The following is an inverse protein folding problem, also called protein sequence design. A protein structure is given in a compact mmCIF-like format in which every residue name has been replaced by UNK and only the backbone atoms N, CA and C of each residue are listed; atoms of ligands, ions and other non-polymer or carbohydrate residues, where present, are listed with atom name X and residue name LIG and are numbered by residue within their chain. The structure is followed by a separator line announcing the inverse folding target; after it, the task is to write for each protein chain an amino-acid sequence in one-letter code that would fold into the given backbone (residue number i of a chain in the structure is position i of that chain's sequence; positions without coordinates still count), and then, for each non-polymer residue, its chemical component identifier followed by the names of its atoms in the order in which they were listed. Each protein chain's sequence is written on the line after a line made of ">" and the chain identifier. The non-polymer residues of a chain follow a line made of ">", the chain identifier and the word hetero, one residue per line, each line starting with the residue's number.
data_IF_871697302794
#
_entry.id   IF_871697302794
#
_cell.length_a   1.000
_cell.length_b   1.000
_cell.length_c   1.000
_cell.angle_alpha   90.00
_cell.angle_beta   90.00
_cell.angle_gamma   90.00
#
_symmetry.space_group_name_H-M   'P 1'
#
loop_
_entity.id
_entity.type
_entity.pdbx_description
1 polymer ?
#
# COMPACT_ATOMS: atom_id res chain seq x y z
N UNK A 1 -6.12 -3.05 -7.96
CA UNK A 1 -4.52 -2.32 -7.59
C UNK A 1 -3.64 -2.32 -8.96
N UNK A 2 -3.48 -3.40 -9.31
CA UNK A 2 -2.38 -3.62 -10.68
C UNK A 2 -2.68 -2.90 -11.65
N UNK A 3 -4.03 -1.84 -12.05
CA UNK A 3 -4.16 -1.27 -13.06
C UNK A 3 -4.20 0.09 -12.65
N UNK A 4 -4.28 0.57 -11.17
CA UNK A 4 -4.58 2.03 -10.67
C UNK A 4 -2.27 1.82 -10.86
N UNK A 5 -1.39 1.08 -10.28
CA UNK A 5 -0.32 1.13 -10.33
C UNK A 5 0.65 1.92 -11.95
N UNK A 6 0.06 0.64 -12.87
CA UNK A 6 0.42 0.65 -14.15
C UNK A 6 0.30 2.38 -14.30
N UNK A 7 -0.67 3.11 -14.09
CA UNK A 7 -1.30 4.08 -14.85
C UNK A 7 -1.15 5.56 -14.22
N UNK A 8 -1.09 5.21 -12.70
CA UNK A 8 -0.43 6.51 -11.68
C UNK A 8 1.41 6.44 -11.29
N UNK A 9 1.96 5.80 -11.91
CA UNK A 9 3.60 4.57 -11.25
C UNK A 9 4.68 5.24 -12.48
N UNK A 10 5.38 6.30 -11.98
CA UNK A 10 6.50 6.65 -13.18
C UNK A 10 7.44 5.53 -12.65
N UNK A 11 7.65 4.66 -12.16
CA UNK A 11 8.47 3.67 -11.51
C UNK A 11 9.79 4.19 -10.31
N UNK A 12 9.56 5.72 -10.20
CA UNK A 12 10.56 6.19 -9.44
C UNK A 12 10.66 6.45 -8.00
N UNK A 13 8.78 6.88 -7.53
CA UNK A 13 8.94 7.30 -6.40
C UNK A 13 7.81 6.78 -6.13
N UNK A 14 7.23 5.52 -4.91
CA UNK A 14 5.92 5.86 -4.14
C UNK A 14 5.17 7.73 -3.86
N UNK A 15 4.47 7.69 -4.57
CA UNK A 15 4.18 8.92 -3.79
C UNK A 15 2.66 9.12 -3.02
N UNK A 16 2.03 10.13 -2.52
CA UNK A 16 1.18 10.00 -1.32
C UNK A 16 0.09 10.02 -2.69
N UNK A 17 0.05 10.61 -3.92
CA UNK A 17 -1.12 10.90 -4.91
C UNK A 17 -1.65 9.58 -5.08
N UNK A 18 0.02 9.09 -6.10
CA UNK A 18 -0.37 7.33 -6.27
C UNK A 18 -0.95 5.92 -5.55
N UNK A 19 -0.80 6.78 -3.41
CA UNK A 19 -0.93 5.84 -2.44
C UNK A 19 -2.64 6.36 -2.38
N UNK A 20 -2.93 7.34 -2.65
CA UNK A 20 -4.41 7.63 -2.52
C UNK A 20 -5.47 6.80 -3.47
N UNK A 21 -4.76 7.19 -5.15
CA UNK A 21 -5.24 6.50 -6.00
C UNK A 21 -5.41 4.90 -5.53
N UNK A 22 -4.70 3.85 -4.97
CA UNK A 22 -4.91 2.43 -4.46
C UNK A 22 -5.56 2.68 -3.81
N UNK A 23 -5.80 3.45 -2.74
CA UNK A 23 -7.06 3.46 -1.72
C UNK A 23 -8.23 2.72 -1.99
N UNK A 24 -9.01 4.03 -3.11
CA UNK A 24 -9.68 4.47 -3.95
C UNK A 24 -10.52 3.33 -4.58
N UNK A 25 -9.43 2.50 -5.23
CA UNK A 25 -9.49 1.26 -6.20
C UNK A 25 -9.47 0.24 -5.30
N UNK A 26 -9.18 0.02 -4.15
CA UNK A 26 -8.98 -1.03 -3.13
C UNK A 26 -10.61 -1.37 -2.95
N UNK A 27 -11.08 0.56 -2.72
CA UNK A 27 -12.45 0.47 -1.80
C UNK A 27 -13.79 0.26 -3.09
N UNK A 28 -13.13 0.38 -3.80
CA UNK A 28 -14.19 0.34 -5.29
C UNK A 28 -14.36 -1.17 -5.50
N UNK A 29 -13.35 -2.21 -5.55
CA UNK A 29 -13.54 -3.24 -6.42
C UNK A 29 -13.32 -4.50 -5.03
N UNK A 30 -13.01 -4.08 -3.71
CA UNK A 30 -13.38 -5.18 -2.89
C UNK A 30 -14.16 -4.86 -1.79
N UNK A 31 -15.67 -4.49 -1.83
CA UNK A 31 -16.60 -4.39 -0.82
C UNK A 31 -17.07 -5.32 -0.18
N UNK A 32 -16.03 -6.33 -0.44
CA UNK A 32 -16.05 -7.73 1.08
C UNK A 32 -15.57 -6.89 2.02
N UNK A 33 -14.57 -6.08 2.17
CA UNK A 33 -13.58 -5.84 3.00
C UNK A 33 -14.57 -4.59 3.57
N UNK A 34 -15.20 -4.03 3.07
CA UNK A 34 -16.31 -2.71 3.18
C UNK A 34 -17.03 -3.20 4.48
N UNK A 35 -17.46 -4.65 4.39
CA UNK A 35 -18.09 -4.88 5.20
C UNK A 35 -17.55 -5.28 6.72
N UNK A 36 -16.71 -5.74 6.73
CA UNK A 36 -15.54 -5.76 7.56
C UNK A 36 -15.18 -4.57 8.00
N UNK A 37 -15.45 -3.54 7.34
CA UNK A 37 -14.93 -1.98 8.01
C UNK A 37 -16.06 -1.31 8.93
N UNK A 38 -17.04 -1.93 9.16
CA UNK A 38 -18.17 -1.39 10.05
C UNK A 38 -17.70 -1.64 11.26
N UNK A 39 -16.60 -2.15 11.95
CA UNK A 39 -16.13 -2.74 13.20
C UNK A 39 -14.69 -2.00 13.50
N UNK A 40 -14.06 -1.42 12.34
CA UNK A 40 -12.11 -0.68 12.79
C UNK A 40 -12.49 0.22 11.15
N UNK A 41 -12.36 1.37 12.23
CA UNK A 41 -12.63 2.57 11.52
C UNK A 41 -11.41 2.96 10.34
N UNK A 42 -9.90 2.51 10.28
CA UNK A 42 -8.95 2.86 9.25
C UNK A 42 -8.40 1.54 9.01
N UNK A 43 -8.68 1.55 7.50
CA UNK A 43 -7.10 0.62 6.85
C UNK A 43 -6.14 0.87 6.80
N UNK A 44 -5.32 -0.19 8.13
CA UNK A 44 -3.65 0.15 7.76
C UNK A 44 -3.28 -0.01 6.25
N UNK A 45 -2.69 -0.22 5.78
CA UNK A 45 -2.09 -0.41 4.31
C UNK A 45 0.08 -0.49 4.82
N UNK A 46 0.31 -1.72 3.79
CA UNK A 46 1.58 -1.98 4.26
C UNK A 46 1.88 -2.11 2.62
N UNK A 47 2.78 -1.08 1.98
CA UNK A 47 3.38 -1.10 0.36
C UNK A 47 4.30 -1.25 0.13
N UNK A 48 5.25 -2.58 -0.12
CA UNK A 48 6.55 -2.52 -0.43
C UNK A 48 6.52 -2.20 -2.27
N UNK A 49 7.60 -1.72 -2.98
CA UNK A 49 7.87 -1.18 -4.26
C UNK A 49 9.16 -2.66 -4.35
N UNK A 50 8.89 -3.37 -5.13
CA UNK A 50 9.34 -4.79 -5.73
C UNK A 50 10.04 -4.28 -6.85
N UNK A 51 11.44 -4.19 -7.34
CA UNK A 51 12.01 -3.64 -8.04
C UNK A 51 12.34 -4.99 -9.19
N UNK A 52 12.73 -4.54 -10.69
CA UNK A 52 12.51 -5.75 -11.52
C UNK A 52 13.77 -6.83 -11.16
N UNK A 53 14.60 -6.93 -10.30
CA UNK A 53 15.55 -7.75 -9.73
C UNK A 53 14.81 -8.81 -8.67
N UNK A 54 13.56 -8.24 -7.83
CA UNK A 54 13.14 -8.40 -7.14
C UNK A 54 13.39 -8.03 -5.40
N UNK A 55 14.13 -6.78 -5.81
CA UNK A 55 14.54 -6.54 -4.32
C UNK A 55 13.83 -5.61 -3.58
N UNK A 56 13.59 -5.08 -2.72
CA UNK A 56 12.99 -3.72 -2.42
C UNK A 56 13.61 -2.51 -2.38
N UNK A 57 12.60 -1.79 -3.25
CA UNK A 57 13.00 -0.49 -3.84
C UNK A 57 12.54 0.95 -2.66
N UNK A 58 11.44 0.22 -2.25
CA UNK A 58 10.70 1.80 -1.03
C UNK A 58 9.67 0.33 -0.67
N UNK A 59 9.91 0.81 0.96
CA UNK A 59 8.14 0.69 1.45
C UNK A 59 7.70 1.32 2.71
N UNK A 60 6.90 1.49 2.23
CA UNK A 60 5.35 2.72 3.05
C UNK A 60 4.50 1.62 4.02
N UNK A 61 4.46 2.47 5.15
CA UNK A 61 3.37 2.09 5.81
C UNK A 61 2.10 3.23 6.38
N UNK A 62 1.34 2.81 6.32
CA UNK A 62 -0.08 3.37 6.58
C UNK A 62 -0.70 3.25 7.81
N UNK A 63 -0.26 4.07 9.02
CA UNK A 63 -1.28 3.75 10.42
C UNK A 63 -3.05 3.77 10.42
N UNK A 64 -3.43 3.08 11.17
CA UNK A 64 -4.64 3.36 11.35
C UNK A 64 -5.27 4.70 11.71
N UNK A 65 -4.35 5.49 12.22
CA UNK A 65 -4.92 7.09 12.04
C UNK A 65 -4.79 7.76 10.68
N UNK A 66 -3.88 6.91 9.92
CA UNK A 66 -3.83 7.71 8.45
C UNK A 66 -2.27 8.15 8.18
N UNK A 67 -1.75 8.29 9.10
CA UNK A 67 -0.87 8.91 9.21
C UNK A 67 0.13 7.92 8.20
N UNK A 68 1.28 8.76 7.45
CA UNK A 68 2.07 7.73 6.43
C UNK A 68 3.56 7.77 7.01
N UNK A 69 4.32 6.87 7.19
CA UNK A 69 5.97 6.13 7.61
C UNK A 69 6.26 5.40 6.66
N UNK A 70 7.89 5.88 6.44
CA UNK A 70 9.10 5.20 5.99
C UNK A 70 9.94 4.47 7.12
N UNK A 71 9.75 3.55 7.28
CA UNK A 71 10.45 2.44 8.18
C UNK A 71 12.15 2.23 7.76
N UNK A 72 12.98 3.21 8.17
CA UNK A 72 14.12 3.31 8.23
C UNK A 72 15.01 2.15 7.78
N UNK A 73 14.91 1.88 6.66
CA UNK A 73 15.77 1.14 5.53
C UNK A 73 16.71 -0.47 6.16
N UNK A 74 16.31 -0.92 7.24
CA UNK A 74 17.37 -2.05 7.85
C UNK A 74 16.12 -2.78 8.46
N UNK A 75 15.13 -3.07 8.77
CA UNK A 75 14.11 -3.89 9.16
C UNK A 75 13.77 -5.02 8.37
N UNK A 76 13.99 -6.25 8.35
CA UNK A 76 13.62 -7.26 6.80
C UNK A 76 12.38 -7.24 7.21
N UNK A 77 11.13 -7.26 5.96
CA UNK A 77 9.80 -7.19 5.72
C UNK A 77 9.80 -8.72 5.38
N UNK A 78 9.44 -9.73 6.33
CA UNK A 78 9.40 -10.99 6.09
C UNK A 78 7.65 -10.80 5.43
N UNK A 79 7.46 -11.36 3.89
CA UNK A 79 6.26 -11.42 3.37
C UNK A 79 5.56 -12.48 4.16
N UNK A 80 4.27 -11.93 5.46
CA UNK A 80 3.21 -12.56 5.52
C UNK A 80 2.45 -12.62 4.39
N UNK A 81 2.71 -13.74 3.63
CA UNK A 81 1.94 -14.60 2.55
C UNK A 81 1.22 -16.00 3.21
N UNK A 82 0.07 -16.13 3.93
CA UNK A 82 -0.28 -17.51 3.44
C UNK A 82 -1.47 -17.73 3.29
#
# INVERSE_FOLDING_TARGET
>A
VRSVARQYFDGRAITEGLLNHIEVAIRAYDPCLSCATHALGRMPLDVVLIGADGAPRDHVLRSHAGDWSRPSSGAPVVPAVR
#
